data_IF_384046350742
#
_entry.id   IF_384046350742
#
_cell.length_a   1.000
_cell.length_b   1.000
_cell.length_c   1.000
_cell.angle_alpha   90.00
_cell.angle_beta   90.00
_cell.angle_gamma   90.00
#
_symmetry.space_group_name_H-M   'P 1'
#
loop_
_entity.id
_entity.type
_entity.pdbx_description
1 polymer ?
#
# COMPACT_ATOMS: atom_id res chain seq x y z
N UNK A 1 -5.09 -24.67 -21.73
CA UNK A 1 -6.91 -24.27 -21.78
C UNK A 1 -6.17 -22.80 -22.01
N UNK A 2 -7.66 -21.87 -22.76
CA UNK A 2 -7.20 -20.53 -22.52
C UNK A 2 -7.70 -20.16 -21.42
N UNK A 3 -6.57 -19.10 -21.10
CA UNK A 3 -7.04 -18.08 -19.66
C UNK A 3 -8.14 -17.18 -20.02
N UNK A 4 -8.73 -17.05 -18.92
CA UNK A 4 -10.26 -16.30 -18.83
C UNK A 4 -9.68 -14.93 -19.47
N UNK A 5 -11.05 -13.81 -19.81
CA UNK A 5 -10.76 -12.77 -19.86
C UNK A 5 -11.62 -11.95 -18.66
N UNK A 6 -10.94 -11.05 -18.09
CA UNK A 6 -11.34 -10.21 -17.06
C UNK A 6 -12.64 -9.36 -17.42
N UNK A 7 -14.21 -9.43 -16.77
CA UNK A 7 -15.14 -8.52 -17.48
C UNK A 7 -15.07 -7.64 -16.13
N UNK A 8 -15.14 -6.13 -16.40
CA UNK A 8 -15.56 -5.47 -15.84
C UNK A 8 -17.52 -4.87 -15.57
N UNK A 9 -17.16 -5.62 -14.48
CA UNK A 9 -18.85 -5.49 -14.16
C UNK A 9 -19.22 -4.85 -13.11
N UNK A 10 -18.63 -4.20 -12.23
CA UNK A 10 -18.66 -3.58 -11.20
C UNK A 10 -17.26 -2.53 -10.81
N UNK A 11 -17.69 -1.49 -9.98
CA UNK A 11 -16.42 -0.58 -9.67
C UNK A 11 -15.24 -1.25 -9.38
N UNK A 12 -14.36 -0.79 -9.14
CA UNK A 12 -13.11 -1.68 -8.72
C UNK A 12 -12.26 -0.14 -7.79
N UNK A 13 -12.17 -1.13 -6.32
CA UNK A 13 -11.51 -0.24 -5.00
C UNK A 13 -10.27 -1.59 -4.71
N UNK A 14 -9.32 -0.48 -4.52
CA UNK A 14 -8.03 -1.62 -3.58
C UNK A 14 -8.27 -1.08 -2.60
N UNK A 15 -8.14 -2.16 -1.82
CA UNK A 15 -8.16 -1.61 -0.05
C UNK A 15 -6.75 -3.10 0.29
N UNK A 16 -7.01 -2.59 1.64
CA UNK A 16 -5.99 -3.45 2.25
C UNK A 16 -5.80 -4.04 3.81
N UNK A 17 -5.97 -4.91 4.54
CA UNK A 17 -4.78 -4.71 5.79
C UNK A 17 -4.06 -4.24 6.77
N UNK A 18 -3.95 -3.34 7.48
CA UNK A 18 -2.75 -2.64 8.16
C UNK A 18 -3.06 -3.53 9.85
N UNK A 19 -2.02 -2.81 10.65
CA UNK A 19 -1.87 -3.01 12.01
C UNK A 19 -0.73 -3.82 12.23
N UNK A 20 -0.90 -3.96 13.84
CA UNK A 20 0.36 -4.87 14.47
C UNK A 20 0.19 -5.93 14.14
N UNK A 21 1.64 -6.53 14.38
CA UNK A 21 1.88 -8.52 14.00
C UNK A 21 0.86 -8.88 15.33
N UNK A 22 0.36 -10.25 14.66
CA UNK A 22 -0.57 -10.79 15.51
C UNK A 22 -1.79 -10.81 15.70
N UNK A 23 -2.29 -9.58 15.26
CA UNK A 23 -3.49 -8.80 15.49
C UNK A 23 -4.59 -9.07 14.50
N UNK A 24 -4.33 -10.20 13.36
CA UNK A 24 -4.94 -11.33 13.02
C UNK A 24 -5.56 -10.92 11.03
N UNK A 25 -4.44 -9.59 10.64
CA UNK A 25 -4.45 -9.37 9.25
C UNK A 25 -4.85 -10.68 8.21
N UNK A 26 -3.99 -11.16 7.97
CA UNK A 26 -4.30 -12.32 7.51
C UNK A 26 -5.44 -13.26 7.40
N UNK A 27 -5.27 -13.89 8.99
CA UNK A 27 -6.61 -14.45 9.39
C UNK A 27 -8.07 -13.56 8.78
N UNK A 28 -8.25 -12.19 8.74
CA UNK A 28 -9.45 -11.47 8.08
C UNK A 28 -9.26 -11.63 6.63
N UNK A 29 -8.24 -11.29 6.08
CA UNK A 29 -7.99 -11.67 4.61
C UNK A 29 -9.14 -12.72 3.97
N UNK A 30 -8.57 -14.47 4.74
CA UNK A 30 -9.12 -15.20 4.41
C UNK A 30 -10.39 -15.54 4.81
N UNK A 31 -10.77 -14.68 6.03
CA UNK A 31 -12.52 -14.85 6.79
C UNK A 31 -12.95 -14.11 5.39
N UNK A 32 -12.45 -12.88 5.02
CA UNK A 32 -13.03 -12.12 4.18
C UNK A 32 -13.37 -12.95 2.47
N UNK A 33 -12.66 -13.51 2.53
CA UNK A 33 -12.84 -14.44 1.50
C UNK A 33 -13.88 -15.27 0.86
N UNK A 34 -13.79 -16.01 2.24
CA UNK A 34 -14.83 -17.56 2.67
C UNK A 34 -15.79 -17.27 2.71
N UNK A 35 -16.25 -15.87 3.82
CA UNK A 35 -17.67 -15.26 4.39
C UNK A 35 -17.97 -15.08 2.59
N UNK A 36 -17.56 -14.06 2.10
CA UNK A 36 -18.30 -13.56 0.81
C UNK A 36 -18.70 -14.40 -0.14
N UNK A 37 -18.09 -15.01 -0.23
CA UNK A 37 -17.95 -16.94 -0.85
C UNK A 37 -19.30 -17.18 -0.72
N UNK A 38 -19.05 -17.91 0.60
CA UNK A 38 -20.34 -18.87 1.07
C UNK A 38 -21.23 -17.91 1.50
N UNK A 39 -21.29 -16.27 1.34
CA UNK A 39 -22.64 -15.82 1.58
C UNK A 39 -23.10 -15.27 0.12
N UNK A 40 -22.95 -14.95 -0.64
CA UNK A 40 -23.17 -14.39 -1.52
C UNK A 40 -22.34 -15.33 -3.13
N UNK A 41 -21.75 -16.17 -2.72
CA UNK A 41 -21.55 -17.09 -4.01
C UNK A 41 -20.63 -16.31 -5.58
N UNK A 42 -19.90 -15.45 -4.64
CA UNK A 42 -18.76 -14.37 -5.18
C UNK A 42 -17.34 -13.89 -4.77
N UNK A 43 -16.89 -14.75 -6.16
CA UNK A 43 -15.09 -14.58 -6.03
C UNK A 43 -15.39 -16.08 -5.93
N UNK A 44 -13.55 -16.28 -5.06
CA UNK A 44 -13.23 -17.80 -4.61
C UNK A 44 -12.43 -17.24 -3.44
N UNK A 45 -12.75 -18.69 -2.38
CA UNK A 45 -12.05 -18.35 -1.36
C UNK A 45 -10.59 -19.27 -1.67
N UNK A 46 -10.05 -18.06 -0.31
CA UNK A 46 -8.21 -18.26 -0.33
C UNK A 46 -8.01 -18.39 0.87
N UNK A 47 -7.36 -19.77 1.12
CA UNK A 47 -6.98 -19.94 2.14
C UNK A 47 -6.03 -19.50 2.79
N UNK A 48 -5.45 -19.52 4.30
CA UNK A 48 -4.64 -18.49 5.03
C UNK A 48 -3.35 -19.20 4.38
N UNK A 49 -2.87 -20.44 4.01
CA UNK A 49 -1.71 -20.97 3.58
C UNK A 49 -1.64 -20.67 2.04
N UNK A 50 -2.39 -19.88 1.10
CA UNK A 50 -2.55 -19.60 -0.42
C UNK A 50 -2.15 -18.14 0.07
N UNK A 51 -2.56 -17.49 1.04
CA UNK A 51 -1.70 -15.94 1.38
C UNK A 51 -0.65 -15.62 1.46
N UNK A 52 -0.05 -16.32 2.76
CA UNK A 52 1.34 -16.54 3.28
C UNK A 52 1.67 -17.54 2.34
N UNK A 53 2.31 -17.63 1.70
CA UNK A 53 3.07 -18.92 0.50
C UNK A 53 4.49 -18.96 0.88
N UNK A 54 5.67 -17.87 1.29
CA UNK A 54 6.36 -18.54 1.32
C UNK A 54 7.10 -19.47 2.63
N UNK A 55 8.54 -19.55 2.55
CA UNK A 55 8.18 -21.35 3.58
C UNK A 55 8.59 -20.14 4.61
N UNK A 56 9.53 -19.46 4.44
CA UNK A 56 9.47 -18.16 6.11
C UNK A 56 8.31 -17.71 6.71
N UNK A 57 7.38 -17.22 5.63
CA UNK A 57 5.99 -16.90 6.42
C UNK A 57 5.41 -18.03 7.22
N UNK A 58 5.30 -19.12 6.65
CA UNK A 58 4.55 -19.97 7.15
C UNK A 58 5.43 -20.70 8.21
N UNK A 59 6.58 -20.69 8.78
CA UNK A 59 7.77 -21.02 9.69
C UNK A 59 7.59 -19.99 10.95
N UNK A 60 7.57 -19.01 10.51
CA UNK A 60 7.33 -17.70 11.59
C UNK A 60 6.15 -17.41 11.85
N UNK A 61 4.86 -17.53 11.11
CA UNK A 61 3.97 -17.67 11.64
C UNK A 61 3.57 -15.74 11.05
N UNK A 62 4.25 -15.11 10.21
CA UNK A 62 4.33 -13.64 10.29
C UNK A 62 3.98 -13.42 8.60
N UNK A 63 3.83 -12.24 7.97
CA UNK A 63 3.55 -11.96 6.65
C UNK A 63 4.95 -11.27 6.73
N UNK A 64 5.34 -11.26 5.53
CA UNK A 64 6.98 -10.46 5.27
C UNK A 64 6.98 -9.98 3.46
N UNK A 65 6.12 -10.59 2.58
CA UNK A 65 5.70 -9.74 1.70
C UNK A 65 4.14 -9.66 1.47
N UNK A 66 3.68 -8.28 0.94
CA UNK A 66 2.54 -7.95 0.04
C UNK A 66 1.84 -9.12 -0.20
N UNK A 67 0.55 -9.75 -0.03
CA UNK A 67 0.02 -10.92 -0.95
C UNK A 67 -0.98 -9.77 -1.33
N UNK A 68 -1.36 -9.76 -2.70
CA UNK A 68 -2.55 -9.35 -3.50
C UNK A 68 -3.91 -10.73 -3.63
N UNK A 69 -5.24 -10.53 -3.18
CA UNK A 69 -6.03 -11.39 -3.62
C UNK A 69 -7.31 -10.72 -4.08
N UNK A 70 -8.14 -11.03 -4.68
CA UNK A 70 -9.76 -10.80 -5.10
C UNK A 70 -10.71 -11.42 -4.53
N UNK A 71 -11.81 -10.41 -4.18
CA UNK A 71 -13.19 -10.83 -3.98
C UNK A 71 -14.28 -9.84 -4.44
N UNK A 72 -15.08 -10.11 -4.54
CA UNK A 72 -16.47 -9.24 -4.66
C UNK A 72 -17.63 -9.30 -3.58
N UNK A 73 -18.35 -7.93 -3.29
CA UNK A 73 -19.54 -7.61 -3.04
C UNK A 73 -20.47 -7.66 -3.70
N UNK A 74 -22.04 -7.59 -3.78
CA UNK A 74 -22.85 -6.90 -4.69
C UNK A 74 -23.02 -6.07 -5.88
N UNK A 75 -21.88 -5.11 -4.72
CA UNK A 75 -21.60 -4.11 -5.04
C UNK A 75 -20.36 -3.71 -5.79
N UNK A 76 -19.19 -4.07 -5.74
CA UNK A 76 -18.02 -3.74 -5.34
C UNK A 76 -17.42 -5.20 -6.14
N UNK A 77 -16.14 -4.65 -6.94
CA UNK A 77 -14.89 -5.38 -7.02
C UNK A 77 -13.40 -5.01 -6.13
N UNK A 78 -13.05 -5.93 -5.38
CA UNK A 78 -11.63 -5.57 -4.49
C UNK A 78 -10.65 -6.15 -4.92
N UNK A 79 -9.67 -5.26 -4.86
CA UNK A 79 -8.25 -5.46 -5.15
C UNK A 79 -7.93 -5.69 -3.39
N UNK A 80 -7.34 -6.69 -3.08
CA UNK A 80 -6.82 -6.39 -1.45
C UNK A 80 -5.49 -6.97 -0.94
N UNK A 81 -5.14 -6.14 -0.48
CA UNK A 81 -3.35 -5.79 -0.58
C UNK A 81 -2.91 -6.39 0.98
N UNK A 82 -2.76 -7.67 2.00
CA UNK A 82 -2.70 -8.29 2.98
C UNK A 82 -0.97 -7.70 3.55
N UNK A 83 -1.11 -6.67 3.93
CA UNK A 83 0.42 -5.99 4.21
C UNK A 83 1.12 -6.71 5.46
N UNK A 84 2.29 -6.94 5.39
CA UNK A 84 3.09 -7.15 6.80
C UNK A 84 3.24 -6.39 7.99
N UNK A 85 2.41 -6.68 9.03
CA UNK A 85 2.87 -6.39 10.14
C UNK A 85 4.03 -5.75 11.23
N UNK A 86 5.12 -6.53 11.06
CA UNK A 86 6.06 -6.49 11.71
C UNK A 86 7.48 -5.38 11.12
N UNK A 87 8.06 -5.06 11.88
CA UNK A 87 8.80 -3.54 12.03
C UNK A 87 9.79 -3.33 10.92
N UNK A 88 10.09 -4.99 10.63
CA UNK A 88 11.36 -4.93 9.61
C UNK A 88 10.93 -5.23 7.92
N UNK A 89 9.87 -5.51 7.76
CA UNK A 89 8.58 -5.43 6.35
C UNK A 89 8.28 -3.55 6.24
N UNK A 90 8.45 -2.73 7.52
CA UNK A 90 7.58 -1.53 7.00
C UNK A 90 7.64 -1.32 5.36
N UNK A 91 9.00 -1.44 4.59
CA UNK A 91 9.23 -1.19 3.14
C UNK A 91 8.17 -1.76 2.46
N UNK A 92 7.32 -3.10 2.86
CA UNK A 92 6.30 -3.61 1.78
C UNK A 92 5.27 -3.31 2.18
N UNK A 93 5.17 -2.73 3.74
CA UNK A 93 3.90 -1.98 4.19
C UNK A 93 3.57 -1.14 3.41
N UNK A 94 4.42 -0.21 3.38
CA UNK A 94 4.86 1.42 2.55
C UNK A 94 3.99 1.28 1.22
N UNK A 95 4.78 0.08 0.45
CA UNK A 95 4.47 -0.67 -0.81
C UNK A 95 3.07 -0.67 -1.36
N UNK A 96 2.88 -1.43 -0.23
CA UNK A 96 0.92 -2.13 -0.40
C UNK A 96 0.26 -0.70 0.14
N UNK A 97 0.45 -0.21 1.13
CA UNK A 97 -0.29 0.99 1.64
C UNK A 97 -0.73 1.98 0.07
N UNK A 98 0.07 2.23 -0.36
CA UNK A 98 0.38 3.09 -1.97
C UNK A 98 -0.71 2.67 -2.46
N UNK A 99 -0.98 1.33 -2.52
CA UNK A 99 -1.72 1.10 -3.93
C UNK A 99 -3.34 0.84 -3.26
N UNK A 100 -3.57 1.31 -2.19
CA UNK A 100 -5.08 1.11 -1.44
C UNK A 100 -5.91 2.45 -1.81
N UNK A 101 -7.03 2.54 -1.97
CA UNK A 101 -8.07 3.76 -2.12
C UNK A 101 -8.50 3.60 -0.76
N UNK A 102 -8.55 2.80 0.19
CA UNK A 102 -8.79 2.78 1.56
C UNK A 102 -8.38 1.70 2.53
N UNK A 103 -8.05 1.71 3.56
CA UNK A 103 -7.88 0.24 4.29
C UNK A 103 -8.86 -0.16 5.42
N UNK A 104 -8.37 -1.32 5.82
CA UNK A 104 -9.07 -1.95 7.46
C UNK A 104 -7.76 -1.99 8.30
N UNK A 105 -7.67 -1.13 9.09
CA UNK A 105 -6.99 -0.90 9.94
C UNK A 105 -7.47 -2.48 11.39
N UNK A 106 -6.45 -3.02 11.61
CA UNK A 106 -7.06 -4.38 12.35
C UNK A 106 -6.21 -4.33 13.79
N UNK A 107 -7.08 -4.19 14.49
CA UNK A 107 -6.60 -4.13 15.85
C UNK A 107 -7.08 -5.46 16.62
N UNK A 108 -6.44 -5.83 17.55
CA UNK A 108 -6.77 -6.75 18.64
C UNK A 108 -7.35 -6.15 19.55
N UNK A 109 -8.74 -6.69 19.84
CA UNK A 109 -9.33 -6.42 21.08
C UNK A 109 -8.49 -6.59 22.91
N UNK A 110 -7.77 -7.42 22.59
CA UNK A 110 -7.03 -8.12 23.69
C UNK A 110 -5.92 -7.04 24.05
N UNK A 111 -5.61 -6.59 22.83
CA UNK A 111 -3.98 -5.95 23.19
C UNK A 111 -4.07 -3.80 23.30
N UNK A 112 -5.04 -4.02 22.27
CA UNK A 112 -5.60 -2.77 21.97
C UNK A 112 -4.77 -1.65 20.60
N UNK A 113 -4.55 -0.50 20.56
CA UNK A 113 -3.42 0.09 19.66
C UNK A 113 -2.09 -0.66 20.21
N UNK A 114 -1.19 -0.68 19.72
CA UNK A 114 0.22 -1.51 19.67
C UNK A 114 1.23 -0.48 18.83
N UNK A 115 2.56 -0.34 19.47
CA UNK A 115 3.55 0.54 18.60
C UNK A 115 3.10 0.42 16.67
N UNK A 116 3.45 -0.71 16.46
CA UNK A 116 3.24 -0.56 14.63
C UNK A 116 1.98 -0.44 14.03
N UNK A 117 1.06 -0.59 15.15
CA UNK A 117 -0.72 -0.07 14.73
C UNK A 117 -1.10 1.75 14.35
N UNK A 118 0.33 2.73 15.60
CA UNK A 118 0.48 3.78 15.09
C UNK A 118 0.86 4.16 14.16
N UNK A 119 2.65 3.13 13.36
CA UNK A 119 3.35 3.16 12.58
C UNK A 119 2.60 3.26 11.24
N UNK A 120 1.77 2.37 11.34
CA UNK A 120 0.72 2.37 9.90
C UNK A 120 -0.03 2.89 9.70
N UNK A 121 -1.24 3.69 10.42
CA UNK A 121 -1.68 4.60 10.27
C UNK A 121 -1.29 6.32 9.93
N UNK A 122 0.35 6.43 10.34
CA UNK A 122 0.73 7.53 10.04
C UNK A 122 1.28 7.17 8.78
N UNK A 123 1.95 6.22 8.83
CA UNK A 123 2.73 5.75 7.09
C UNK A 123 1.24 5.61 5.76
N UNK A 124 0.09 5.24 6.48
CA UNK A 124 -1.05 5.06 5.35
C UNK A 124 -1.12 6.64 5.27
N UNK A 125 -1.20 7.12 6.32
CA UNK A 125 -1.43 9.18 5.92
C UNK A 125 -0.77 9.89 5.13
N UNK A 126 0.86 9.53 5.27
CA UNK A 126 2.27 9.87 4.83
C UNK A 126 1.72 9.40 2.82
N UNK A 127 1.16 7.96 2.73
CA UNK A 127 1.52 7.78 1.29
C UNK A 127 0.01 7.66 0.85
N UNK A 128 -0.37 8.56 1.65
CA UNK A 128 -2.11 9.05 0.85
C UNK A 128 -3.39 8.25 0.90
N UNK A 129 -3.05 6.99 1.81
CA UNK A 129 -4.76 6.50 1.67
C UNK A 129 -5.73 7.36 2.67
N UNK A 130 -6.57 7.05 1.76
CA UNK A 130 -7.60 8.78 1.95
C UNK A 130 -8.78 8.06 3.40
N UNK A 131 -9.11 6.82 3.72
CA UNK A 131 -10.13 6.34 4.27
C UNK A 131 -9.16 5.11 5.29
N UNK A 132 -9.82 4.85 6.29
CA UNK A 132 -9.60 4.00 7.54
C UNK A 132 -10.98 3.03 7.90
N UNK A 133 -11.28 2.02 7.79
CA UNK A 133 -12.66 1.32 8.31
C UNK A 133 -11.50 0.08 9.71
N UNK A 134 -12.20 0.49 11.04
CA UNK A 134 -11.52 -0.21 11.65
C UNK A 134 -12.30 -1.89 12.15
N UNK A 135 -11.23 -3.05 11.99
CA UNK A 135 -12.02 -4.49 12.45
C UNK A 135 -11.28 -4.52 13.81
N UNK A 136 -12.30 -4.14 14.83
CA UNK A 136 -11.52 -4.65 16.01
C UNK A 136 -11.62 -5.91 16.60
N UNK A 137 -10.99 -6.82 16.14
CA UNK A 137 -10.47 -8.10 16.36
C UNK A 137 -10.60 -9.31 17.57
N UNK A 138 -10.66 -10.31 17.54
CA UNK A 138 -10.87 -11.01 18.95
C UNK A 138 -11.40 -10.74 20.33
N UNK A 139 -13.36 -9.96 19.72
CA UNK A 139 -13.72 -9.92 20.54
C UNK A 139 -14.52 -11.22 20.85
N UNK A 140 -14.30 -12.22 20.22
CA UNK A 140 -14.40 -13.59 21.10
C UNK A 140 -13.44 -13.86 22.33
N UNK A 141 -12.56 -13.52 22.50
CA UNK A 141 -11.89 -13.51 23.70
C UNK A 141 -11.91 -12.03 24.82
N UNK A 142 -12.78 -11.42 24.68
CA UNK A 142 -13.34 -10.44 25.44
C UNK A 142 -14.46 -10.63 25.64
N UNK A 143 -15.08 -10.81 27.20
CA UNK A 143 -16.43 -11.28 27.86
C UNK A 143 -16.75 -9.38 28.72
N UNK A 144 -16.29 -8.86 28.29
CA UNK A 144 -16.02 -7.21 29.11
C UNK A 144 -16.61 -6.28 28.00
N UNK A 145 -17.30 -5.95 28.04
CA UNK A 145 -18.00 -4.78 26.86
C UNK A 145 -17.29 -3.20 27.63
N UNK A 146 -17.18 -3.06 28.70
CA UNK A 146 -16.20 -1.83 29.06
C UNK A 146 -14.86 -1.57 28.58
N UNK A 147 -14.48 -2.77 28.36
CA UNK A 147 -13.36 -3.05 28.27
C UNK A 147 -12.90 -2.71 26.12
N UNK A 148 -14.11 -3.45 25.60
CA UNK A 148 -13.90 -3.07 24.10
C UNK A 148 -14.44 -1.74 23.85
N UNK A 149 -15.48 -0.81 24.40
CA UNK A 149 -15.69 0.51 24.06
C UNK A 149 -14.34 1.33 24.98
N UNK A 150 -13.67 1.20 25.42
CA UNK A 150 -12.71 1.70 25.83
C UNK A 150 -11.71 1.56 24.84
N UNK A 151 -11.17 0.21 24.67
CA UNK A 151 -9.86 -0.08 22.78
C UNK A 151 -10.42 0.74 21.52
N UNK A 152 -12.18 0.72 21.42
CA UNK A 152 -12.83 1.62 20.18
C UNK A 152 -12.16 3.19 20.65
N UNK A 153 -12.51 3.73 21.91
CA UNK A 153 -12.06 5.03 22.14
C UNK A 153 -10.84 5.31 22.11
N UNK A 154 -9.56 4.73 22.29
CA UNK A 154 -8.32 4.48 21.86
C UNK A 154 -8.29 4.58 20.47
N UNK A 155 -8.38 3.92 19.80
CA UNK A 155 -8.18 3.53 18.60
C UNK A 155 -8.96 4.80 17.83
N UNK A 156 -9.99 5.79 18.30
CA UNK A 156 -10.84 6.43 17.66
C UNK A 156 -9.48 8.03 18.15
N UNK A 157 -9.46 8.16 18.88
CA UNK A 157 -8.24 9.51 19.48
C UNK A 157 -6.84 8.96 18.75
N UNK A 158 -6.36 7.95 18.30
CA UNK A 158 -5.03 7.81 17.62
C UNK A 158 -5.36 8.22 16.42
N UNK A 159 -6.61 7.83 15.43
CA UNK A 159 -6.86 8.14 14.38
C UNK A 159 -6.91 9.69 14.26
N UNK A 160 -7.88 10.22 15.16
CA UNK A 160 -7.92 11.46 14.89
C UNK A 160 -6.74 12.33 15.34
N UNK A 161 -5.64 11.62 16.04
CA UNK A 161 -4.16 12.06 16.22
C UNK A 161 -3.19 12.37 14.60
N UNK A 162 -3.36 11.47 14.06
CA UNK A 162 -2.76 11.32 12.50
C UNK A 162 -3.95 11.79 11.35
N UNK A 163 -4.75 12.81 11.73
CA UNK A 163 -5.71 13.74 10.90
C UNK A 163 -6.95 12.61 9.93
N UNK A 164 -6.78 11.61 10.70
CA UNK A 164 -8.44 10.60 9.99
C UNK A 164 -9.47 10.97 10.94
N UNK A 165 -10.81 11.10 10.15
CA UNK A 165 -11.96 11.50 11.19
C UNK A 165 -12.40 10.24 12.09
N UNK A 166 -11.62 10.24 13.11
CA UNK A 166 -11.78 9.31 14.22
C UNK A 166 -13.52 8.94 14.56
N UNK A 167 -14.00 10.04 14.73
CA UNK A 167 -15.29 10.16 15.26
C UNK A 167 -16.17 9.51 14.22
N UNK A 168 -15.83 9.67 12.94
CA UNK A 168 -16.78 9.28 12.17
C UNK A 168 -16.14 7.81 11.28
N UNK A 169 -15.56 7.21 11.68
CA UNK A 169 -14.86 6.05 11.38
C UNK A 169 -15.50 5.07 11.52
N UNK A 170 -15.75 3.95 10.62
CA UNK A 170 -16.84 2.72 10.95
C UNK A 170 -16.02 2.05 11.73
N UNK A 171 -15.90 1.34 13.09
CA UNK A 171 -15.41 0.50 13.62
C UNK A 171 -16.34 -0.69 14.25
N UNK A 172 -15.71 -2.00 13.52
CA UNK A 172 -17.29 -3.17 13.39
C UNK A 172 -15.90 -4.24 14.14
N UNK A 173 -16.88 -4.73 15.70
CA UNK A 173 -16.19 -5.95 16.52
C UNK A 173 -16.19 -7.18 15.62
N UNK A 174 -15.66 -8.00 15.78
CA UNK A 174 -15.69 -9.00 15.42
C UNK A 174 -14.35 -10.09 15.14
N UNK A 175 -14.39 -11.58 15.28
CA UNK A 175 -13.74 -12.40 15.52
C UNK A 175 -13.39 -12.91 14.07
N UNK A 176 -12.45 -12.59 13.55
CA UNK A 176 -11.84 -13.17 12.11
C UNK A 176 -11.62 -14.42 12.09
N UNK A 177 -11.10 -15.49 13.25
CA UNK A 177 -11.20 -16.84 13.36
C UNK A 177 -12.59 -17.74 13.19
N UNK A 178 -13.29 -16.99 13.99
CA UNK A 178 -14.52 -17.60 14.54
C UNK A 178 -15.59 -17.18 13.36
N UNK A 179 -15.30 -16.00 12.63
CA UNK A 179 -15.80 -16.15 11.10
C UNK A 179 -15.29 -17.06 10.19
N UNK A 180 -13.92 -17.21 10.01
CA UNK A 180 -13.08 -18.19 9.18
C UNK A 180 -13.86 -19.63 9.31
N UNK A 181 -13.95 -19.98 10.83
CA UNK A 181 -14.23 -21.07 10.95
C UNK A 181 -15.72 -21.93 10.17
N UNK A 182 -17.14 -20.14 10.80
CA UNK A 182 -17.96 -20.50 10.67
C UNK A 182 -18.84 -19.33 9.97
N UNK A 183 -18.17 -19.14 8.94
CA UNK A 183 -18.69 -17.85 7.77
C UNK A 183 -20.53 -17.66 7.65
N UNK A 184 -21.16 -18.87 8.50
CA UNK A 184 -22.63 -18.29 8.13
C UNK A 184 -23.16 -18.17 9.55
N UNK A 185 -22.07 -18.03 10.97
CA UNK A 185 -22.50 -17.81 11.76
C UNK A 185 -22.57 -15.96 12.05
N UNK A 186 -22.77 -16.05 13.57
CA UNK A 186 -22.51 -14.77 14.15
C UNK A 186 -21.16 -13.57 13.56
N UNK A 187 -20.37 -14.37 13.73
CA UNK A 187 -18.98 -13.82 13.35
C UNK A 187 -19.08 -13.43 12.10
N UNK A 188 -19.78 -14.47 11.17
CA UNK A 188 -19.73 -14.38 9.54
C UNK A 188 -19.98 -12.57 9.41
N UNK A 189 -21.66 -12.70 10.38
CA UNK A 189 -22.22 -11.52 9.76
C UNK A 189 -21.20 -10.20 10.11
N UNK A 190 -20.64 -9.98 11.03
CA UNK A 190 -19.79 -9.05 10.82
C UNK A 190 -18.94 -8.84 9.94
N UNK A 191 -18.48 -10.15 9.40
CA UNK A 191 -17.28 -9.55 7.88
C UNK A 191 -18.75 -8.91 7.04
N UNK A 192 -19.79 -9.02 6.93
CA UNK A 192 -20.94 -8.42 5.92
C UNK A 192 -20.59 -7.42 6.26
N UNK A 193 -21.14 -6.91 7.63
CA UNK A 193 -21.24 -5.84 8.36
C UNK A 193 -19.97 -4.43 8.07
N UNK A 194 -19.08 -5.53 8.04
CA UNK A 194 -17.85 -4.75 7.98
C UNK A 194 -17.63 -4.45 6.44
N UNK A 195 -18.21 -5.43 5.53
CA UNK A 195 -18.08 -4.45 3.73
C UNK A 195 -20.07 -4.09 3.54
N UNK A 196 -20.34 -3.61 4.35
CA UNK A 196 -21.86 -2.89 4.07
C UNK A 196 -20.76 -1.72 4.47
N UNK A 197 -20.16 -1.52 5.61
CA UNK A 197 -19.34 -0.12 5.59
C UNK A 197 -17.95 -0.17 4.77
N UNK A 198 -17.32 -0.34 4.36
CA UNK A 198 -16.55 -0.22 3.26
C UNK A 198 -17.21 0.45 2.08
N UNK A 199 -18.56 -0.43 1.54
CA UNK A 199 -19.33 -0.07 0.36
C UNK A 199 -19.68 0.97 0.88
N UNK A 200 -20.46 2.04 1.85
CA UNK A 200 -20.65 2.79 1.77
C UNK A 200 -19.37 4.08 2.16
N UNK A 201 -18.68 4.02 3.35
CA UNK A 201 -17.81 4.71 3.94
C UNK A 201 -16.25 5.20 2.99
N UNK A 202 -16.19 4.20 2.01
CA UNK A 202 -15.32 4.41 1.03
C UNK A 202 -15.75 4.62 -0.43
N UNK A 203 -15.75 5.99 -0.63
CA UNK A 203 -16.39 6.58 -1.93
C UNK A 203 -15.53 5.71 -3.30
N UNK A 204 -16.36 5.72 -4.94
CA UNK A 204 -15.72 5.13 -5.66
C UNK A 204 -14.29 5.95 -5.99
N UNK A 205 -13.17 5.70 -5.99
CA UNK A 205 -12.20 6.51 -6.23
C UNK A 205 -12.17 6.83 -8.21
N UNK A 206 -12.32 8.21 -7.81
CA UNK A 206 -12.04 9.15 -9.36
C UNK A 206 -10.03 8.34 -9.57
N UNK A 207 -10.51 7.80 -11.10
CA UNK A 207 -9.12 7.49 -11.81
C UNK A 207 -8.92 8.91 -12.89
N UNK A 208 -7.69 8.61 -12.33
CA UNK A 208 -6.59 9.68 -13.98
C UNK A 208 -6.52 9.01 -14.76
N UNK A 209 -7.50 8.31 -15.56
CA UNK A 209 -7.65 7.78 -17.12
C UNK A 209 -7.15 9.16 -18.29
N UNK A 210 -7.49 10.29 -17.83
CA UNK A 210 -7.14 11.13 -19.31
C UNK A 210 -5.50 11.89 -19.04
N UNK A 211 -4.78 11.34 -18.31
CA UNK A 211 -3.30 11.41 -17.81
C UNK A 211 -2.53 9.95 -18.40
N UNK A 212 -1.16 10.82 -18.87
CA UNK A 212 -0.16 9.58 -19.58
C UNK A 212 -0.60 8.50 -18.62
N UNK A 213 -0.13 7.15 -18.98
CA UNK A 213 0.24 5.74 -18.41
C UNK A 213 1.70 5.88 -17.80
N UNK A 214 1.44 5.84 -15.95
CA UNK A 214 2.55 5.01 -15.23
C UNK A 214 1.90 4.52 -14.50
N UNK A 215 3.23 3.27 -14.24
CA UNK A 215 3.16 2.02 -12.83
C UNK A 215 4.15 1.83 -12.51
N UNK A 216 3.88 2.29 -11.30
CA UNK A 216 5.60 1.74 -10.24
C UNK A 216 5.67 0.26 -10.49
N UNK A 217 7.19 -0.08 -10.64
CA UNK A 217 7.58 -1.60 -10.53
C UNK A 217 7.31 -2.13 -8.63
N UNK A 218 6.10 -2.90 -8.94
CA UNK A 218 6.48 -3.63 -7.16
C UNK A 218 6.89 -4.94 -7.43
N UNK A 219 7.16 -6.20 -8.56
CA UNK A 219 7.68 -7.01 -8.11
C UNK A 219 8.06 -7.69 -9.79
N UNK A 220 8.88 -8.46 -10.22
CA UNK A 220 9.78 -9.14 -11.29
C UNK A 220 9.95 -10.19 -11.16
N UNK A 221 8.81 -10.69 -12.10
CA UNK A 221 9.23 -12.19 -12.37
C UNK A 221 9.30 -12.56 -14.25
N UNK A 222 9.77 -14.10 -14.45
CA UNK A 222 9.78 -14.30 -15.74
C UNK A 222 8.61 -15.88 -15.90
N UNK A 223 7.71 -15.82 -17.01
CA UNK A 223 7.34 -16.86 -17.49
C UNK A 223 7.73 -17.52 -18.45
N UNK A 224 7.95 -19.31 -17.80
CA UNK A 224 8.78 -19.57 -19.44
C UNK A 224 8.10 -20.00 -20.52
N UNK A 225 8.62 -19.20 -21.70
CA UNK A 225 7.69 -19.14 -22.77
C UNK A 225 6.95 -17.87 -22.86
N UNK A 226 7.05 -17.45 -22.26
CA UNK A 226 6.07 -15.69 -22.26
C UNK A 226 6.86 -14.81 -22.18
N UNK A 227 8.20 -14.71 -20.91
CA UNK A 227 8.90 -13.77 -21.32
C UNK A 227 8.74 -12.99 -19.66
N UNK A 228 8.90 -12.04 -19.61
CA UNK A 228 9.41 -10.83 -18.11
C UNK A 228 8.00 -10.37 -18.60
N UNK A 229 7.66 -10.36 -17.05
CA UNK A 229 6.50 -9.57 -16.63
C UNK A 229 7.01 -8.71 -15.56
N UNK A 230 6.45 -7.72 -15.17
CA UNK A 230 6.55 -6.82 -14.24
C UNK A 230 5.16 -6.35 -13.74
N UNK A 231 4.94 -6.42 -12.12
CA UNK A 231 3.74 -6.14 -11.80
C UNK A 231 4.00 -4.97 -11.02
N UNK A 232 2.55 -4.45 -10.76
CA UNK A 232 2.43 -2.70 -10.33
C UNK A 232 1.24 -2.68 -10.37
N UNK A 233 0.32 -1.67 -9.32
CA UNK A 233 -0.71 -1.18 -9.86
C UNK A 233 -0.68 0.18 -10.72
N UNK A 234 -1.75 0.31 -11.60
CA UNK A 234 -1.38 1.56 -12.44
C UNK A 234 -1.72 3.00 -11.53
N UNK A 235 -0.73 3.33 -11.55
CA UNK A 235 -1.04 4.78 -11.27
C UNK A 235 -2.32 5.94 -11.89
N UNK A 236 -1.46 6.01 -12.90
CA UNK A 236 -2.01 6.48 -13.85
C UNK A 236 -2.38 6.41 -15.15
N UNK A 237 -3.76 7.27 -16.35
CA UNK A 237 -3.65 6.17 -17.53
C UNK A 237 -4.13 5.56 -18.13
N UNK A 238 -3.90 4.71 -18.84
CA UNK A 238 -4.25 3.62 -19.85
C UNK A 238 -3.36 2.88 -20.51
N UNK A 239 -3.25 1.67 -20.31
CA UNK A 239 -1.90 0.64 -20.76
C UNK A 239 -2.85 -0.03 -21.70
N UNK A 240 -2.76 -0.11 -22.90
CA UNK A 240 -3.17 -1.05 -24.33
C UNK A 240 -2.22 -2.10 -24.32
N UNK A 241 -2.42 -3.50 -24.46
CA UNK A 241 -1.66 -4.50 -25.08
C UNK A 241 -1.01 -3.88 -26.41
N UNK A 242 0.26 -4.01 -26.75
CA UNK A 242 1.08 -3.57 -28.07
C UNK A 242 1.32 -2.15 -27.70
N UNK A 243 1.29 -1.58 -26.78
CA UNK A 243 1.83 0.00 -26.14
C UNK A 243 3.09 -0.23 -26.21
N UNK A 244 4.16 0.69 -26.77
CA UNK A 244 5.41 1.05 -26.44
C UNK A 244 5.47 2.22 -25.17
N UNK A 245 6.37 1.24 -24.11
CA UNK A 245 6.21 2.44 -23.40
C UNK A 245 7.76 2.32 -22.37
N UNK A 246 8.09 3.66 -21.58
CA UNK A 246 9.49 3.65 -21.29
C UNK A 246 9.81 3.12 -19.77
N UNK A 247 11.23 2.10 -19.22
CA UNK A 247 11.01 1.86 -18.36
C UNK A 247 12.27 3.18 -17.63
N UNK A 248 11.96 3.58 -16.45
CA UNK A 248 12.29 5.17 -15.90
C UNK A 248 12.94 4.60 -14.44
N UNK A 249 14.07 5.48 -14.23
CA UNK A 249 14.86 5.35 -12.65
C UNK A 249 15.72 4.07 -12.52
N UNK A 250 16.43 4.32 -11.69
CA UNK A 250 17.24 3.48 -11.02
C UNK A 250 18.82 3.92 -12.00
N UNK A 251 18.61 4.39 -13.08
CA UNK A 251 19.59 4.48 -14.39
C UNK A 251 18.85 5.73 -15.14
N UNK A 252 20.15 6.80 -15.51
CA UNK A 252 19.94 7.91 -15.82
C UNK A 252 19.27 7.54 -17.66
N UNK A 253 19.29 6.59 -18.30
CA UNK A 253 18.85 6.48 -19.01
C UNK A 253 17.23 5.59 -19.24
N UNK A 254 16.47 6.63 -19.59
CA UNK A 254 15.01 5.57 -19.93
C UNK A 254 14.99 4.53 -21.17
N UNK A 255 14.22 3.26 -20.95
CA UNK A 255 14.74 2.47 -21.90
C UNK A 255 13.28 1.77 -22.37
N UNK A 256 12.96 1.79 -23.74
CA UNK A 256 11.89 1.40 -24.47
C UNK A 256 11.36 0.02 -24.13
N UNK A 257 10.30 -0.27 -24.10
CA UNK A 257 9.86 -1.96 -24.08
C UNK A 257 8.47 -2.14 -24.71
N UNK A 258 8.05 -2.71 -25.25
CA UNK A 258 6.78 -3.00 -25.90
C UNK A 258 6.09 -4.08 -24.95
N UNK A 259 4.92 -3.82 -24.71
CA UNK A 259 3.71 -4.65 -23.66
C UNK A 259 3.07 -5.45 -25.12
N UNK A 260 3.36 -6.56 -24.18
CA UNK A 260 2.80 -7.79 -25.54
C UNK A 260 1.53 -8.49 -24.74
N UNK A 261 0.98 -7.73 -23.43
CA UNK A 261 -0.05 -8.83 -22.62
C UNK A 261 -0.27 -7.78 -21.13
N UNK A 262 -1.27 -8.02 -21.15
CA UNK A 262 -1.84 -7.35 -19.78
C UNK A 262 -3.35 -8.38 -19.12
N UNK A 263 -2.16 -8.46 -17.77
CA UNK A 263 -3.14 -9.42 -17.11
C UNK A 263 -3.65 -9.09 -15.38
N UNK A 264 -4.78 -9.26 -15.26
CA UNK A 264 -5.12 -8.84 -13.55
C UNK A 264 -5.43 -10.30 -13.11
N UNK A 265 -5.17 -10.43 -12.03
CA UNK A 265 -5.86 -11.74 -10.86
C UNK A 265 -5.80 -12.82 -12.17
N UNK A 266 -4.67 -13.10 -12.73
CA UNK A 266 -4.69 -14.30 -13.68
C UNK A 266 -5.59 -14.13 -14.85
N UNK A 267 -6.27 -13.35 -15.17
CA UNK A 267 -7.20 -13.07 -16.37
C UNK A 267 -6.75 -11.93 -17.45
N UNK A 268 -7.07 -12.35 -18.79
CA UNK A 268 -6.31 -11.37 -19.39
C UNK A 268 -7.03 -10.34 -19.47
N UNK A 269 -6.60 -9.09 -19.67
CA UNK A 269 -7.10 -7.56 -20.27
C UNK A 269 -6.75 -7.00 -21.78
N UNK A 270 -7.41 -6.57 -21.94
CA UNK A 270 -7.30 -5.38 -23.07
C UNK A 270 -6.58 -4.87 -23.10
N UNK A 271 -6.67 -3.87 -22.43
CA UNK A 271 -6.13 -2.90 -21.32
C UNK A 271 -6.44 -2.80 -19.71
N UNK A 272 -5.59 -1.73 -19.39
CA UNK A 272 -5.53 -1.51 -18.19
C UNK A 272 -5.73 -0.52 -17.80
N UNK A 273 -6.52 0.74 -16.71
CA UNK A 273 -6.66 1.61 -16.51
C UNK A 273 -6.30 1.82 -14.70
N UNK A 274 -6.06 3.32 -15.06
CA UNK A 274 -5.50 3.91 -13.34
C UNK A 274 -6.42 3.30 -12.37
N UNK A 275 -6.04 2.56 -11.44
CA UNK A 275 -6.10 1.90 -10.60
C UNK A 275 -6.29 0.27 -10.31
N UNK A 276 -5.82 -0.25 -11.58
CA UNK A 276 -5.68 -1.81 -11.78
C UNK A 276 -4.47 -2.43 -10.79
N UNK A 277 -3.90 -3.37 -10.70
CA UNK A 277 -3.28 -4.36 -10.34
C UNK A 277 -3.09 -5.20 -11.45
N UNK A 278 -1.91 -5.27 -12.01
CA UNK A 278 -1.84 -5.81 -12.98
C UNK A 278 -0.56 -6.52 -13.58
N UNK A 279 -0.21 -7.48 -13.90
CA UNK A 279 0.99 -7.69 -14.46
C UNK A 279 1.16 -7.76 -16.32
N UNK A 280 2.38 -6.92 -16.61
CA UNK A 280 2.13 -6.45 -17.29
C UNK A 280 3.42 -7.37 -18.54
N UNK A 281 3.15 -8.17 -19.48
CA UNK A 281 4.25 -9.00 -19.97
C UNK A 281 5.20 -8.22 -20.89
N UNK A 282 6.28 -8.04 -20.89
CA UNK A 282 7.22 -7.07 -21.64
C UNK A 282 8.45 -8.02 -22.64
N UNK A 283 8.45 -7.59 -23.78
CA UNK A 283 9.40 -7.96 -24.56
C UNK A 283 10.63 -7.39 -24.80
N UNK A 284 11.57 -7.93 -24.95
CA UNK A 284 12.98 -7.13 -25.20
C UNK A 284 13.49 -6.69 -24.23
N UNK A 285 13.10 -7.09 -22.66
CA UNK A 285 13.72 -7.18 -21.85
C UNK A 285 13.81 -8.31 -20.77
N UNK A 286 14.58 -8.22 -20.19
CA UNK A 286 15.37 -9.85 -19.08
C UNK A 286 14.62 -9.41 -17.65
N UNK A 287 14.28 -10.36 -17.06
CA UNK A 287 14.52 -9.83 -15.74
C UNK A 287 14.87 -9.32 -14.83
N UNK A 288 16.45 -9.25 -14.75
CA UNK A 288 17.46 -8.90 -14.37
C UNK A 288 18.25 -7.55 -15.00
N UNK A 289 17.01 -7.01 -16.14
CA UNK A 289 16.96 -5.67 -16.47
C UNK A 289 16.61 -4.44 -15.98
N UNK A 290 14.78 -5.54 -14.98
CA UNK A 290 14.08 -4.46 -14.39
C UNK A 290 13.84 -4.85 -13.00
N UNK A 291 13.99 -3.69 -12.20
CA UNK A 291 14.48 -3.71 -10.68
C UNK A 291 12.77 -3.15 -9.79
N UNK A 292 12.41 -3.42 -8.95
CA UNK A 292 11.33 -2.75 -8.05
C UNK A 292 11.86 -1.44 -7.77
N UNK A 293 11.04 0.05 -7.54
CA UNK A 293 11.68 0.91 -8.02
C UNK A 293 11.63 2.26 -8.77
N UNK A 294 11.69 0.81 -10.37
CA UNK A 294 11.35 1.88 -11.16
C UNK A 294 9.84 1.90 -11.79
N UNK A 295 9.86 2.36 -12.97
CA UNK A 295 8.41 2.71 -13.02
C UNK A 295 8.19 2.94 -14.83
N UNK A 296 7.20 1.90 -15.33
CA UNK A 296 6.63 1.64 -16.91
C UNK A 296 5.99 3.03 -16.91
N UNK A 297 6.42 3.94 -18.30
CA UNK A 297 5.38 5.16 -18.39
C UNK A 297 5.32 5.30 -19.64
N UNK A 298 4.43 6.07 -19.82
CA UNK A 298 4.20 6.40 -21.53
C UNK A 298 5.33 7.35 -21.75
N UNK A 299 6.02 7.08 -23.09
CA UNK A 299 7.43 7.69 -23.65
C UNK A 299 7.44 8.99 -23.65
N UNK A 300 7.97 9.58 -22.88
CA UNK A 300 8.73 11.25 -22.47
C UNK A 300 7.87 11.61 -21.50
N UNK A 301 7.18 11.29 -20.83
CA UNK A 301 6.20 11.65 -20.25
C UNK A 301 7.03 11.79 -18.39
N UNK A 302 7.83 11.44 -17.95
CA UNK A 302 8.96 11.32 -17.05
C UNK A 302 10.53 10.52 -17.37
N UNK A 303 11.11 11.69 -16.44
CA UNK A 303 12.47 11.30 -16.56
C UNK A 303 13.00 10.81 -14.78
N UNK A 304 14.41 10.21 -14.95
CA UNK A 304 14.97 10.36 -13.55
C UNK A 304 15.68 11.52 -13.03
N UNK A 305 15.66 11.86 -11.77
CA UNK A 305 16.12 12.83 -11.04
C UNK A 305 16.97 12.52 -10.16
N UNK A 306 17.81 12.93 -9.57
CA UNK A 306 18.83 13.04 -8.26
C UNK A 306 18.59 14.17 -7.66
N UNK A 307 18.10 15.03 -8.21
CA UNK A 307 17.92 16.35 -6.89
C UNK A 307 16.76 17.19 -7.43
N UNK A 308 15.91 17.47 -6.30
CA UNK A 308 15.21 18.15 -6.09
C UNK A 308 14.96 19.02 -4.81
N UNK A 309 13.98 19.67 -4.21
CA UNK A 309 13.56 20.59 -3.66
C UNK A 309 12.45 19.46 -3.24
N UNK A 310 12.36 19.89 -1.78
CA UNK A 310 10.48 18.96 -1.42
C UNK A 310 10.82 19.81 0.20
N UNK A 311 8.99 20.37 0.47
CA UNK A 311 7.96 20.60 1.63
C UNK A 311 8.63 19.35 2.24
N UNK A 312 9.01 19.49 3.36
CA UNK A 312 8.80 18.51 4.28
C UNK A 312 9.16 18.70 6.11
N UNK A 313 7.66 17.98 6.72
CA UNK A 313 7.80 17.85 7.84
C UNK A 313 8.31 16.63 8.83
N UNK A 314 8.93 17.01 9.83
CA UNK A 314 9.68 16.57 10.53
C UNK A 314 9.14 16.00 11.62
N UNK A 315 9.02 14.62 12.15
CA UNK A 315 8.24 14.14 12.83
C UNK A 315 8.38 14.08 14.20
N UNK A 316 7.86 14.20 15.41
CA UNK A 316 8.27 14.93 16.61
C UNK A 316 8.38 13.57 17.29
N UNK A 317 8.95 13.23 18.61
CA UNK A 317 8.82 12.38 19.31
C UNK A 317 7.94 11.64 19.51
N UNK A 318 6.64 12.35 20.27
CA UNK A 318 5.01 11.75 20.24
C UNK A 318 4.97 11.06 19.33
N UNK A 319 5.06 11.45 17.82
CA UNK A 319 4.90 10.89 16.78
C UNK A 319 5.94 9.42 16.18
N UNK A 320 6.45 9.29 16.76
CA UNK A 320 7.71 8.06 16.47
C UNK A 320 8.65 8.51 16.20
N UNK A 321 9.13 9.44 15.88
CA UNK A 321 10.04 10.77 15.06
C UNK A 321 11.33 10.49 16.18
N UNK A 322 12.20 11.90 15.40
CA UNK A 322 13.23 12.22 16.37
C UNK A 322 13.14 13.47 17.60
N UNK A 323 14.37 12.68 18.49
CA UNK A 323 14.57 13.72 19.44
C UNK A 323 15.41 14.46 19.54
N UNK A 324 16.58 14.57 18.45
CA UNK A 324 17.41 15.53 18.26
C UNK A 324 17.02 16.34 16.59
N UNK A 325 17.80 17.34 16.68
CA UNK A 325 17.83 17.88 15.63
C UNK A 325 18.91 17.13 14.43
N UNK A 326 18.71 17.71 13.11
CA UNK A 326 19.77 17.43 12.44
C UNK A 326 19.99 18.56 11.34
N UNK A 327 21.78 18.78 10.99
CA UNK A 327 22.20 19.45 10.62
C UNK A 327 22.06 19.28 9.26
N UNK A 328 22.80 20.17 8.05
CA UNK A 328 23.68 20.18 6.88
C UNK A 328 24.36 18.76 6.65
N UNK A 329 23.99 17.91 5.47
CA UNK A 329 24.58 16.19 5.10
C UNK A 329 23.90 15.58 6.15
N UNK A 330 22.45 15.61 6.59
CA UNK A 330 22.15 14.33 6.82
C UNK A 330 21.92 13.66 5.82
N UNK A 331 21.84 12.29 6.14
CA UNK A 331 21.67 11.23 5.19
C UNK A 331 20.90 9.94 5.20
N UNK A 332 19.30 10.18 5.44
CA UNK A 332 18.57 9.44 5.52
C UNK A 332 18.17 8.80 4.50
N UNK A 333 16.98 7.35 4.55
CA UNK A 333 16.56 6.77 3.34
C UNK A 333 15.35 7.66 2.91
N UNK A 334 15.25 7.74 1.35
CA UNK A 334 14.11 8.60 1.56
C UNK A 334 12.67 7.21 0.41
N UNK A 335 12.06 7.00 0.93
CA UNK A 335 10.83 6.34 0.02
C UNK A 335 9.67 6.84 -0.29
N UNK A 336 10.04 6.29 -1.92
CA UNK A 336 9.22 7.01 -3.06
C UNK A 336 8.66 5.56 -3.40
N UNK A 337 7.38 5.54 -3.69
CA UNK A 337 6.49 4.66 -4.63
C UNK A 337 7.09 3.03 -3.63
N UNK A 338 7.67 2.38 -4.61
CA UNK A 338 8.12 1.12 -4.65
C UNK A 338 9.67 1.15 -4.01
N UNK A 339 10.17 1.88 -4.10
CA UNK A 339 11.91 1.70 -3.61
C UNK A 339 12.01 2.94 -2.40
N UNK A 340 13.08 2.68 -1.80
CA UNK A 340 14.22 3.33 -1.02
C UNK A 340 15.51 4.00 -1.25
N UNK A 341 15.55 4.81 -1.31
CA UNK A 341 17.20 5.31 -1.84
C UNK A 341 17.69 6.34 -0.68
N UNK A 342 19.20 6.21 -0.47
CA UNK A 342 19.80 7.19 0.02
C UNK A 342 19.93 8.32 -0.66
N UNK A 343 19.84 9.66 0.49
CA UNK A 343 20.18 10.71 -0.04
C UNK A 343 20.62 11.87 1.03
N UNK A 344 21.69 12.73 0.28
CA UNK A 344 22.13 14.00 1.09
C UNK A 344 20.43 15.07 1.44
N UNK A 345 20.47 15.83 2.50
CA UNK A 345 19.76 17.11 2.82
C UNK A 345 20.33 18.25 3.10
N UNK A 346 20.25 19.23 2.19
CA UNK A 346 20.66 20.47 2.38
C UNK A 346 19.82 21.45 3.20
N UNK A 347 19.91 22.27 4.09
CA UNK A 347 18.98 22.98 4.83
C UNK A 347 18.96 24.32 4.14
N UNK A 348 18.49 25.17 4.19
CA UNK A 348 18.26 26.52 3.35
C UNK A 348 18.89 27.42 3.83
N UNK A 349 19.64 28.38 3.05
CA UNK A 349 20.38 29.27 3.80
C UNK A 349 20.02 30.40 5.05
N UNK A 350 20.78 30.03 5.79
CA UNK A 350 20.67 30.69 7.38
C UNK A 350 19.90 29.90 7.83
N UNK A 351 20.01 28.61 8.07
CA UNK A 351 19.22 27.63 8.60
C UNK A 351 20.28 26.80 9.19
N UNK A 352 20.87 26.78 10.25
CA UNK A 352 21.85 25.68 10.73
C UNK A 352 21.24 24.27 11.12
N UNK A 353 20.04 23.98 11.80
CA UNK A 353 19.64 23.00 12.26
C UNK A 353 18.09 23.01 11.62
N UNK A 354 17.70 21.99 11.91
CA UNK A 354 16.20 21.43 11.82
C UNK A 354 15.54 21.02 13.13
N UNK A 355 14.59 21.03 14.05
CA UNK A 355 13.90 20.35 14.51
C UNK A 355 13.34 19.62 14.72
N UNK A 356 12.84 18.57 15.48
CA UNK A 356 11.11 17.83 15.22
C UNK A 356 10.44 18.99 15.37
N UNK A 357 9.17 18.21 14.50
CA UNK A 357 8.15 19.22 14.63
C UNK A 357 8.58 20.29 13.31
N UNK A 358 9.64 20.58 12.80
CA UNK A 358 9.45 21.78 11.59
C UNK A 358 8.57 21.61 10.53
N UNK A 359 8.14 22.67 9.54
CA UNK A 359 7.92 21.99 8.29
C UNK A 359 9.24 23.03 7.98
N UNK A 360 9.67 22.37 6.72
CA UNK A 360 10.84 23.25 6.00
C UNK A 360 10.65 23.15 4.25
N UNK A 361 11.25 23.91 3.95
CA UNK A 361 11.63 23.38 2.09
C UNK A 361 13.54 23.06 2.42
N UNK A 362 13.67 22.23 1.44
CA UNK A 362 15.32 21.68 1.63
C UNK A 362 15.48 21.02 0.53
N UNK A 363 16.54 21.28 0.01
CA UNK A 363 17.37 20.30 -1.31
C UNK A 363 17.76 19.63 -0.82
N UNK A 364 17.20 18.15 -1.73
CA UNK A 364 17.34 16.51 -1.48
C UNK A 364 18.48 16.30 -2.92
N UNK A 365 19.45 15.60 -2.39
CA UNK A 365 20.45 15.24 -3.29
C UNK A 365 20.50 13.27 -3.18
N UNK A 366 19.80 12.97 -4.46
CA UNK A 366 19.79 11.09 -4.24
C UNK A 366 20.99 10.55 -4.64
N UNK A 367 21.27 9.65 -4.16
CA UNK A 367 22.85 8.72 -4.72
C UNK A 367 22.32 7.94 -6.09
N UNK A 368 21.13 7.71 -5.98
CA UNK A 368 20.71 7.12 -7.40
C UNK A 368 19.12 7.63 -8.07
N UNK A 369 19.49 7.97 -9.23
CA UNK A 369 18.04 8.48 -10.36
C UNK A 369 16.66 7.65 -9.55
N UNK A 370 15.96 8.64 -9.53
CA UNK A 370 14.86 8.19 -9.65
C UNK A 370 13.62 8.85 -10.44
N UNK A 371 12.64 8.31 -10.73
CA UNK A 371 11.39 8.82 -11.22
C UNK A 371 10.41 9.31 -10.15
N UNK A 372 11.06 11.05 -10.33
CA UNK A 372 10.36 11.97 -9.76
C UNK A 372 9.61 12.74 -10.29
N UNK A 373 8.68 13.76 -9.69
CA UNK A 373 7.80 14.55 -10.57
C UNK A 373 7.10 15.50 -9.56
N UNK A 374 6.96 16.36 -9.93
CA UNK A 374 6.66 17.44 -8.72
C UNK A 374 5.22 17.37 -8.13
N UNK A 375 4.62 17.47 -6.89
CA UNK A 375 3.46 16.51 -6.16
C UNK A 375 4.25 15.38 -5.41
N UNK A 376 5.36 14.40 -6.25
CA UNK A 376 5.31 13.29 -5.35
C UNK A 376 5.63 13.49 -4.00
N UNK A 377 4.76 12.86 -3.18
CA UNK A 377 5.08 12.27 -1.93
C UNK A 377 6.36 11.37 -1.16
N UNK A 378 6.83 11.25 -0.27
CA UNK A 378 7.91 10.48 0.41
C UNK A 378 8.25 10.20 1.78
N UNK A 379 8.25 9.19 2.44
CA UNK A 379 8.48 9.35 3.50
C UNK A 379 10.28 9.73 3.76
N UNK A 380 10.63 9.73 4.64
CA UNK A 380 11.95 9.78 5.65
C UNK A 380 12.64 9.25 6.69
N UNK A 381 12.75 7.99 6.85
CA UNK A 381 13.30 7.21 7.55
C UNK A 381 14.58 6.96 8.23
N UNK A 382 14.83 6.76 9.10
CA UNK A 382 16.29 6.50 9.80
C UNK A 382 16.17 5.29 10.78
N UNK A 383 17.07 4.20 10.64
CA UNK A 383 17.53 3.30 11.79
C UNK A 383 16.14 2.69 12.21
N UNK A 384 15.67 1.96 11.00
CA UNK A 384 13.93 1.47 10.90
C UNK A 384 12.90 2.51 11.27
N UNK A 385 12.91 4.11 11.81
CA UNK A 385 12.03 4.53 12.29
C UNK A 385 11.90 5.58 10.95
N UNK A 386 10.59 5.96 10.89
CA UNK A 386 9.97 7.34 9.80
C UNK A 386 10.20 8.58 10.97
N UNK A 387 10.86 9.61 10.26
CA UNK A 387 11.54 10.77 11.04
C UNK A 387 10.78 11.65 10.36
N UNK A 388 10.58 11.85 9.21
CA UNK A 388 10.00 13.28 8.02
C UNK A 388 8.78 12.00 6.54
N UNK A 389 8.28 12.94 6.91
CA UNK A 389 7.42 13.09 5.69
C UNK A 389 7.80 14.68 4.68
N UNK A 390 7.19 14.52 3.31
CA UNK A 390 7.29 15.25 2.06
C UNK A 390 6.89 15.28 0.93
N UNK A 391 7.05 16.52 0.40
CA UNK A 391 6.54 16.61 -1.15
C UNK A 391 7.08 17.50 -1.81
N UNK A 392 7.76 16.57 -3.09
CA UNK A 392 8.30 17.08 -4.08
C UNK A 392 7.49 18.63 -4.56
N UNK A 393 8.88 19.66 -4.48
CA UNK A 393 8.35 20.71 -4.63
C UNK A 393 8.60 21.62 -6.36
N UNK A 394 9.88 21.20 -6.49
CA UNK A 394 10.30 21.63 -7.47
C UNK A 394 11.43 20.94 -8.36
N UNK A 395 12.03 20.02 -8.92
CA UNK A 395 12.89 19.27 -9.73
C UNK A 395 14.32 20.05 -10.07
N UNK A 396 14.92 19.68 -9.22
CA UNK A 396 16.40 20.57 -9.63
C UNK A 396 17.39 20.33 -10.77
N UNK A 397 17.46 18.97 -10.27
CA UNK A 397 18.35 17.72 -11.81
C UNK A 397 18.12 16.53 -11.76
#
# INVERSE_FOLDING_TARGET
MAKEKFERTKPHVNIGTIGHVDHGKTTLTAAITKTLNTRYGLGSEVAFDQIDKAPEERERGITIATAHVEYETPNRHYAHVDCPGHADYVKNMITGAAQMDGAILVVAATDGPMPQTREHILLSRQVGVPYIVVFLNKCDMVDDEELLDLVEMEVRELLDEYEFDGDGTPIIRGSALEALNNPEGEWGDKIVELFEQVDEYIPEPERATDKPFLMPVEDVFSITGRGTVATGRVERGILKVSDEVELVGLTDEARKIVVTGVEMFRKLLDQAEAGDNIGALLRGVQRTEIERGQVLAAPGTIQPHTQFKGEVYVLKKEEGGRHTPFFNGYRPQFYFRTTDVTGDLQLPEGTEMCMPGDNITMTISLITPIAIEEGLRFAIREGGRTVGSGVVTEIVE
#
